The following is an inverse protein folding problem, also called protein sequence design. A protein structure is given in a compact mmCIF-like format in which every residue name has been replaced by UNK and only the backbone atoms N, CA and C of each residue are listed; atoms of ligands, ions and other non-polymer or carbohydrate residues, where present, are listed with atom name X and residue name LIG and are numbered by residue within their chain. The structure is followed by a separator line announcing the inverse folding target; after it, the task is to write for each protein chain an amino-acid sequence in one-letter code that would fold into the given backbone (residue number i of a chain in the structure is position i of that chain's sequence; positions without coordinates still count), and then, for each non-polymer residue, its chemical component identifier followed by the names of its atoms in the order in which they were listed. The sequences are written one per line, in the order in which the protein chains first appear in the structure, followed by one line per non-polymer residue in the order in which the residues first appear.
data_IF_085358626554
#
_entry.id   IF_085358626554
#
_cell.length_a   1.000
_cell.length_b   1.000
_cell.length_c   1.000
_cell.angle_alpha   90.00
_cell.angle_beta   90.00
_cell.angle_gamma   90.00
#
_symmetry.space_group_name_H-M   'P 1'
#
loop_
_entity.id
_entity.type
_entity.pdbx_description
1 polymer ?
#
# COMPACT_ATOMS: atom_id res chain seq x y z
N UNK A 1 1.39 9.49 0.28
CA UNK A 1 -0.31 8.58 -0.32
C UNK A 1 0.20 9.00 -1.79
N UNK A 2 1.36 8.29 -2.48
CA UNK A 2 1.73 8.11 -3.93
C UNK A 2 -0.12 8.17 -4.57
N UNK A 3 0.19 8.86 -5.52
CA UNK A 3 -1.24 8.89 -6.42
C UNK A 3 -1.15 8.27 -7.31
N UNK A 4 -2.05 7.46 -7.57
CA UNK A 4 -1.73 5.96 -8.84
C UNK A 4 -1.69 6.51 -10.28
N UNK A 5 -0.64 6.69 -10.68
CA UNK A 5 -0.31 7.23 -12.42
C UNK A 5 -2.21 6.89 -13.05
N UNK A 6 -2.71 5.67 -12.83
CA UNK A 6 -3.23 5.55 -13.82
C UNK A 6 -4.72 6.28 -13.59
N UNK A 7 -4.81 6.60 -12.53
CA UNK A 7 -6.09 7.38 -11.84
C UNK A 7 -5.65 8.59 -12.31
N UNK A 8 -4.76 9.34 -12.48
CA UNK A 8 -4.30 10.88 -13.08
C UNK A 8 -4.39 10.71 -14.23
N UNK A 9 -3.89 9.18 -15.35
CA UNK A 9 -4.23 9.56 -16.76
C UNK A 9 -5.43 9.39 -17.34
N UNK A 10 -6.46 8.42 -16.50
CA UNK A 10 -8.23 8.48 -16.54
C UNK A 10 -8.80 9.71 -16.24
N UNK A 11 -8.52 10.71 -15.42
CA UNK A 11 -8.50 12.07 -15.44
C UNK A 11 -8.46 12.98 -16.48
N UNK A 12 -6.95 12.78 -16.64
CA UNK A 12 -6.52 13.79 -17.87
C UNK A 12 -7.20 13.56 -19.19
N UNK A 13 -7.70 12.04 -19.43
CA UNK A 13 -8.53 11.69 -20.38
C UNK A 13 -10.20 12.10 -20.13
N UNK A 14 -10.82 12.24 -19.16
CA UNK A 14 -11.91 12.48 -18.86
C UNK A 14 -12.12 13.92 -19.04
N UNK A 15 -11.09 14.77 -18.49
CA UNK A 15 -11.42 16.04 -18.86
C UNK A 15 -10.87 16.64 -20.21
N UNK A 16 -9.90 16.43 -21.09
CA UNK A 16 -9.92 16.57 -22.10
C UNK A 16 -10.45 15.69 -23.02
N UNK A 17 -11.40 14.98 -22.89
CA UNK A 17 -12.72 13.96 -23.71
C UNK A 17 -14.09 15.94 -23.65
N UNK A 18 -14.36 15.66 -22.28
CA UNK A 18 -14.85 17.05 -21.96
C UNK A 18 -14.68 18.12 -22.58
N UNK A 19 -13.56 18.41 -22.53
CA UNK A 19 -13.65 20.18 -23.29
C UNK A 19 -13.29 19.92 -24.83
N UNK A 20 -12.88 18.71 -25.71
CA UNK A 20 -13.38 18.42 -26.73
C UNK A 20 -14.46 18.31 -27.10
N UNK A 21 -15.47 17.75 -26.62
CA UNK A 21 -16.66 17.95 -26.78
C UNK A 21 -17.39 18.89 -26.14
N UNK A 22 -17.45 20.22 -25.40
CA UNK A 22 -17.78 21.12 -25.75
C UNK A 22 -17.27 22.72 -26.34
N UNK A 23 -16.09 22.12 -26.90
CA UNK A 23 -15.63 22.78 -27.76
C UNK A 23 -16.27 22.80 -29.38
N UNK A 24 -16.14 21.11 -30.13
CA UNK A 24 -17.03 20.90 -30.97
C UNK A 24 -18.34 21.54 -30.54
N UNK A 25 -19.27 21.03 -29.92
CA UNK A 25 -20.59 21.45 -29.65
C UNK A 25 -20.85 22.88 -29.74
N UNK A 26 -19.53 23.36 -29.32
CA UNK A 26 -19.77 25.05 -29.80
C UNK A 26 -19.39 25.77 -30.50
N UNK A 27 -18.40 24.87 -31.30
CA UNK A 27 -18.20 25.47 -33.51
C UNK A 27 -19.37 25.08 -33.43
N UNK A 28 -19.95 23.71 -33.25
CA UNK A 28 -21.27 23.49 -34.45
C UNK A 28 -22.44 24.47 -34.55
N UNK A 29 -22.61 24.98 -33.35
CA UNK A 29 -23.33 26.08 -32.93
C UNK A 29 -23.08 27.10 -33.54
N UNK A 30 -21.88 27.50 -33.52
CA UNK A 30 -21.61 29.03 -34.28
C UNK A 30 -21.07 29.15 -35.74
N UNK A 31 -21.18 27.74 -35.82
CA UNK A 31 -21.07 27.51 -37.81
C UNK A 31 -22.56 27.26 -38.45
N UNK A 32 -23.63 26.66 -37.35
CA UNK A 32 -24.81 26.00 -38.04
C UNK A 32 -26.08 27.10 -37.73
N UNK A 33 -25.88 28.03 -36.90
CA UNK A 33 -26.16 29.03 -36.35
C UNK A 33 -26.60 30.23 -36.89
N UNK A 34 -27.33 31.25 -37.20
CA UNK A 34 -27.08 32.63 -37.53
C UNK A 34 -27.37 33.26 -36.16
N UNK A 35 -26.54 34.24 -36.01
CA UNK A 35 -26.56 35.06 -34.64
C UNK A 35 -28.16 35.69 -34.35
N UNK A 36 -29.04 35.20 -33.53
CA UNK A 36 -29.64 35.87 -32.97
C UNK A 36 -29.54 36.32 -31.72
N UNK A 37 -30.70 36.91 -30.54
CA UNK A 37 -30.87 37.07 -29.85
C UNK A 37 -30.05 36.42 -28.19
N UNK A 38 -30.61 34.97 -28.65
CA UNK A 38 -30.16 33.98 -27.61
C UNK A 38 -28.66 33.47 -27.61
N UNK A 39 -28.16 33.59 -28.85
CA UNK A 39 -26.58 33.46 -29.10
C UNK A 39 -25.25 33.85 -27.98
N UNK A 40 -25.52 34.77 -27.10
CA UNK A 40 -24.28 35.33 -26.48
C UNK A 40 -24.55 34.68 -25.02
N UNK A 41 -26.13 34.19 -24.42
CA UNK A 41 -26.14 33.52 -23.64
C UNK A 41 -25.95 32.01 -23.64
N UNK A 42 -26.17 31.41 -24.79
CA UNK A 42 -25.15 29.94 -24.65
C UNK A 42 -23.91 29.98 -24.75
N UNK A 43 -23.19 31.07 -25.13
CA UNK A 43 -21.30 31.05 -24.94
C UNK A 43 -21.33 31.69 -23.90
N UNK A 44 -22.30 32.58 -23.23
CA UNK A 44 -21.87 32.98 -21.61
C UNK A 44 -22.09 31.12 -20.47
N UNK A 45 -22.97 30.59 -21.09
CA UNK A 45 -22.91 29.44 -20.37
C UNK A 45 -22.61 28.03 -20.57
N UNK A 46 -21.52 28.19 -21.53
CA UNK A 46 -20.64 27.41 -22.24
C UNK A 46 -18.88 27.90 -21.17
N UNK A 47 -18.81 29.14 -21.37
CA UNK A 47 -17.94 29.41 -20.11
C UNK A 47 -17.88 29.02 -18.97
N UNK A 48 -19.44 29.43 -18.38
CA UNK A 48 -19.73 29.09 -16.85
C UNK A 48 -20.01 27.08 -16.79
N UNK A 49 -19.83 26.77 -17.60
CA UNK A 49 -20.02 25.28 -17.42
C UNK A 49 -18.10 24.98 -17.76
N UNK A 50 -17.82 25.70 -18.51
CA UNK A 50 -16.20 25.18 -18.67
C UNK A 50 -15.49 25.24 -17.69
N UNK A 51 -15.88 26.40 -16.53
CA UNK A 51 -15.28 27.26 -15.55
C UNK A 51 -15.33 26.47 -13.97
N UNK A 52 -16.48 26.00 -14.12
CA UNK A 52 -17.65 25.14 -13.33
C UNK A 52 -16.91 23.35 -13.08
N UNK A 53 -16.45 22.66 -14.36
CA UNK A 53 -16.21 21.70 -14.54
C UNK A 53 -14.21 21.63 -13.85
N UNK A 54 -13.41 23.49 -14.12
CA UNK A 54 -11.97 23.53 -13.85
C UNK A 54 -12.35 23.87 -12.52
N UNK A 55 -13.20 23.95 -11.79
CA UNK A 55 -12.85 24.34 -10.50
C UNK A 55 -13.21 22.97 -9.62
N UNK A 56 -14.32 21.83 -10.40
CA UNK A 56 -14.03 20.55 -9.85
C UNK A 56 -13.20 19.45 -9.06
N UNK A 57 -12.01 19.74 -9.67
CA UNK A 57 -10.84 18.86 -9.04
C UNK A 57 -10.04 19.91 -7.88
N UNK A 58 -10.82 21.24 -7.36
CA UNK A 58 -10.11 22.14 -6.36
C UNK A 58 -11.25 21.34 -5.11
N UNK A 59 -12.59 21.11 -5.54
CA UNK A 59 -13.91 21.29 -4.58
C UNK A 59 -13.59 19.28 -3.69
N UNK A 60 -12.24 18.75 -4.52
CA UNK A 60 -11.98 17.55 -3.84
C UNK A 60 -12.68 16.27 -4.32
N UNK A 61 -12.57 15.26 -4.25
CA UNK A 61 -13.04 13.77 -4.87
C UNK A 61 -14.00 12.95 -4.16
N UNK A 62 -14.28 13.44 -2.70
CA UNK A 62 -15.21 13.00 -2.21
C UNK A 62 -16.75 13.53 -1.98
N UNK A 63 -17.39 12.38 -1.52
CA UNK A 63 -18.59 12.90 -1.70
C UNK A 63 -19.05 13.41 -0.52
N UNK A 64 -18.92 14.91 -0.33
CA UNK A 64 -19.15 15.60 0.37
C UNK A 64 -20.48 17.29 -0.04
N UNK A 65 -21.36 17.89 0.47
CA UNK A 65 -22.25 18.37 0.73
C UNK A 65 -21.73 19.34 -0.11
N UNK A 66 -20.52 20.05 -0.49
CA UNK A 66 -20.09 21.22 -1.40
C UNK A 66 -19.60 20.02 -2.55
N UNK A 67 -19.80 18.82 -2.94
CA UNK A 67 -19.14 18.42 -4.02
C UNK A 67 -20.51 18.23 -4.52
N UNK A 68 -21.53 17.47 -4.03
CA UNK A 68 -23.00 17.54 -4.39
C UNK A 68 -23.98 18.66 -4.84
N UNK A 69 -23.21 19.63 -4.26
CA UNK A 69 -23.83 21.02 -4.36
C UNK A 69 -23.40 21.23 -5.90
N UNK A 70 -21.94 21.22 -6.00
CA UNK A 70 -21.06 21.77 -7.23
C UNK A 70 -21.67 20.62 -8.47
N UNK A 71 -21.99 19.47 -8.27
CA UNK A 71 -22.64 18.50 -9.47
C UNK A 71 -24.08 19.16 -9.57
N UNK A 72 -24.59 19.20 -8.73
CA UNK A 72 -25.70 19.49 -9.17
C UNK A 72 -25.91 21.28 -9.72
N UNK A 73 -25.01 22.10 -9.33
CA UNK A 73 -24.91 23.22 -10.23
C UNK A 73 -24.36 22.73 -11.85
N UNK A 74 -23.76 21.91 -11.46
CA UNK A 74 -22.92 21.60 -12.94
C UNK A 74 -23.79 20.87 -13.83
N UNK A 75 -24.55 20.08 -13.26
CA UNK A 75 -25.92 19.35 -14.53
C UNK A 75 -26.92 20.59 -14.63
N UNK A 76 -27.06 21.18 -13.31
CA UNK A 76 -28.51 22.28 -14.06
C UNK A 76 -27.74 23.64 -14.92
N UNK A 77 -26.98 23.93 -15.13
CA UNK A 77 -26.12 24.61 -16.11
C UNK A 77 -26.28 23.98 -17.55
N UNK A 78 -25.71 22.17 -17.21
CA UNK A 78 -25.51 21.66 -18.53
C UNK A 78 -27.57 21.57 -19.10
N UNK A 79 -28.32 21.34 -18.34
CA UNK A 79 -29.30 21.20 -18.37
C UNK A 79 -29.70 22.36 -19.45
N UNK A 80 -29.68 23.43 -18.95
CA UNK A 80 -30.14 24.71 -19.77
C UNK A 80 -29.68 25.23 -20.90
N UNK A 81 -28.14 24.80 -21.01
CA UNK A 81 -27.22 24.84 -22.43
C UNK A 81 -27.92 24.09 -22.86
N UNK A 82 -28.56 22.50 -22.93
CA UNK A 82 -29.07 21.45 -23.76
C UNK A 82 -30.15 21.68 -24.04
N UNK A 83 -31.35 22.36 -23.61
CA UNK A 83 -32.28 23.14 -23.38
C UNK A 83 -32.30 24.61 -24.80
N UNK A 84 -31.49 24.84 -24.47
CA UNK A 84 -31.05 26.25 -25.64
C UNK A 84 -30.43 25.69 -26.76
N UNK A 85 -29.64 25.12 -26.77
CA UNK A 85 -28.69 24.03 -27.80
C UNK A 85 -28.54 22.77 -27.18
N UNK A 86 -29.15 22.15 -28.41
CA UNK A 86 -29.23 20.24 -28.21
C UNK A 86 -27.75 19.19 -28.53
N UNK A 87 -27.53 20.03 -28.87
CA UNK A 87 -25.50 19.69 -29.73
C UNK A 87 -25.05 19.53 -28.48
N UNK A 88 -25.40 20.21 -27.43
CA UNK A 88 -24.63 19.78 -25.67
C UNK A 88 -25.00 18.63 -25.45
N UNK A 89 -25.99 18.14 -25.99
CA UNK A 89 -26.32 17.05 -25.03
C UNK A 89 -25.18 15.54 -25.35
N UNK A 90 -24.35 15.49 -26.00
CA UNK A 90 -22.72 14.90 -25.84
C UNK A 90 -22.05 14.90 -25.36
N UNK A 91 -21.89 16.45 -24.14
CA UNK A 91 -21.25 16.37 -23.01
C UNK A 91 -21.72 15.64 -21.84
N UNK A 92 -22.79 14.96 -22.24
CA UNK A 92 -23.31 14.16 -21.00
C UNK A 92 -22.23 12.95 -20.12
N UNK A 93 -21.62 12.50 -21.46
CA UNK A 93 -21.03 10.95 -21.13
C UNK A 93 -19.65 11.76 -19.62
N UNK A 94 -18.88 12.74 -19.91
CA UNK A 94 -18.19 13.01 -18.53
C UNK A 94 -19.14 13.43 -17.74
N UNK A 95 -20.10 13.58 -17.45
CA UNK A 95 -20.92 13.56 -16.58
C UNK A 95 -21.52 12.37 -15.82
N UNK A 96 -21.74 11.52 -16.55
CA UNK A 96 -22.42 10.32 -15.93
C UNK A 96 -20.99 9.63 -15.18
N UNK A 97 -19.98 9.94 -15.89
CA UNK A 97 -18.83 9.31 -14.92
C UNK A 97 -18.63 9.93 -14.00
N UNK A 98 -18.78 11.38 -13.63
CA UNK A 98 -18.37 12.33 -12.13
C UNK A 98 -19.70 12.16 -11.13
N UNK A 99 -20.52 11.95 -11.81
CA UNK A 99 -21.88 11.21 -11.32
C UNK A 99 -21.69 9.61 -10.32
N UNK A 100 -20.93 8.77 -11.59
CA UNK A 100 -21.22 7.46 -11.11
C UNK A 100 -19.33 7.71 -9.80
N UNK A 101 -18.82 8.15 -9.78
CA UNK A 101 -17.72 8.65 -9.22
C UNK A 101 -18.05 9.39 -8.00
N UNK A 102 -18.81 10.06 -7.85
CA UNK A 102 -19.11 10.95 -6.67
C UNK A 102 -20.62 10.42 -5.70
N UNK A 103 -21.43 9.84 -6.56
CA UNK A 103 -22.80 9.90 -5.95
C UNK A 103 -22.65 8.08 -5.36
N UNK A 104 -23.31 7.14 -4.17
CA UNK A 104 -23.94 5.97 -4.08
C UNK A 104 -24.56 5.29 -5.47
N UNK A 105 -23.95 3.96 -5.51
CA UNK A 105 -24.53 3.30 -6.50
C UNK A 105 -26.08 3.75 -7.29
N UNK A 106 -26.84 3.29 -6.21
CA UNK A 106 -28.38 4.16 -6.45
C UNK A 106 -28.80 4.86 -7.20
N UNK A 107 -27.92 5.87 -5.81
CA UNK A 107 -28.16 7.79 -6.40
C UNK A 107 -27.55 8.34 -7.88
N UNK A 108 -26.28 7.51 -8.17
CA UNK A 108 -25.76 7.86 -9.38
C UNK A 108 -26.42 7.27 -10.89
N UNK A 109 -27.05 5.62 -10.38
CA UNK A 109 -28.12 5.22 -11.35
C UNK A 109 -28.90 5.76 -11.59
N UNK A 110 -29.61 6.21 -10.91
CA UNK A 110 -30.83 7.60 -10.74
C UNK A 110 -30.65 8.58 -11.79
N UNK A 111 -29.60 9.51 -11.63
CA UNK A 111 -29.04 10.31 -11.91
C UNK A 111 -28.74 10.38 -13.59
N UNK A 112 -28.12 9.33 -13.73
CA UNK A 112 -27.84 8.12 -15.35
C UNK A 112 -29.08 8.39 -16.19
N UNK A 113 -29.93 7.79 -15.48
CA UNK A 113 -31.04 7.15 -15.88
C UNK A 113 -31.92 8.48 -16.31
N UNK A 114 -31.82 9.59 -15.16
CA UNK A 114 -32.75 10.89 -15.72
C UNK A 114 -31.79 11.46 -17.04
N UNK A 115 -30.57 11.57 -16.74
CA UNK A 115 -29.76 12.52 -17.40
C UNK A 115 -29.91 11.94 -19.14
N UNK A 116 -29.81 10.66 -18.97
CA UNK A 116 -30.23 9.59 -20.57
C UNK A 116 -31.47 10.09 -20.91
N UNK A 117 -32.81 9.77 -20.27
CA UNK A 117 -34.39 10.61 -20.63
C UNK A 117 -34.26 11.81 -21.48
N UNK A 118 -33.55 12.38 -20.28
CA UNK A 118 -33.68 14.11 -21.20
C UNK A 118 -33.03 14.60 -22.41
N UNK A 119 -32.05 13.50 -22.26
CA UNK A 119 -31.15 13.55 -23.92
C UNK A 119 -31.74 13.16 -25.02
N UNK A 120 -32.24 11.96 -24.54
CA UNK A 120 -33.66 11.57 -25.65
C UNK A 120 -34.67 11.93 -25.95
N UNK A 121 -35.33 12.87 -24.83
CA UNK A 121 -36.76 13.94 -24.90
C UNK A 121 -35.82 15.00 -25.66
N UNK A 122 -34.54 15.35 -25.32
CA UNK A 122 -34.22 16.91 -26.18
C UNK A 122 -33.76 16.56 -27.37
N UNK A 123 -33.13 15.32 -27.91
CA UNK A 123 -33.22 15.17 -29.48
C UNK A 123 -34.52 14.59 -30.39
N UNK A 124 -35.59 13.69 -29.22
CA UNK A 124 -36.72 13.54 -30.15
C UNK A 124 -36.95 14.90 -30.54
N UNK A 125 -37.23 16.06 -29.58
CA UNK A 125 -37.71 17.03 -29.91
C UNK A 125 -37.44 18.15 -31.22
N UNK A 126 -36.01 18.01 -31.27
CA UNK A 126 -35.25 18.71 -32.78
C UNK A 126 -35.80 17.79 -33.86
N UNK A 127 -36.26 16.82 -33.92
CA UNK A 127 -36.60 16.00 -35.27
C UNK A 127 -37.38 16.27 -36.13
N UNK A 128 -37.39 17.39 -36.98
CA UNK A 128 -38.10 18.29 -37.54
C UNK A 128 -39.03 17.30 -38.84
N UNK A 129 -38.66 16.52 -39.40
CA UNK A 129 -39.50 15.48 -40.55
C UNK A 129 -38.50 14.36 -40.60
N UNK A 130 -37.83 13.63 -39.24
CA UNK A 130 -37.45 11.87 -40.02
C UNK A 130 -37.50 11.46 -38.21
N UNK A 131 -38.09 10.12 -38.64
CA UNK A 131 -37.76 8.82 -37.58
C UNK A 131 -36.29 8.64 -37.70
N UNK A 132 -35.39 9.09 -36.64
CA UNK A 132 -34.18 8.12 -36.40
C UNK A 132 -34.44 7.59 -35.15
N UNK A 133 -34.02 6.46 -35.45
CA UNK A 133 -34.31 5.61 -34.20
C UNK A 133 -32.94 5.92 -33.60
N UNK A 134 -31.82 5.73 -34.03
CA UNK A 134 -30.35 6.06 -33.62
C UNK A 134 -30.50 7.09 -32.40
N UNK A 135 -31.36 8.10 -32.04
CA UNK A 135 -31.32 9.15 -31.56
C UNK A 135 -32.36 8.91 -30.27
N UNK A 136 -32.87 7.60 -30.22
CA UNK A 136 -33.62 7.07 -28.89
C UNK A 136 -32.91 5.84 -28.39
N UNK A 137 -32.50 5.44 -29.32
CA UNK A 137 -31.50 4.06 -28.42
C UNK A 137 -30.15 4.08 -28.42
N UNK A 138 -29.44 5.10 -29.20
CA UNK A 138 -27.83 5.63 -28.92
C UNK A 138 -27.60 6.07 -27.38
N UNK A 139 -28.36 6.68 -26.80
CA UNK A 139 -28.00 7.33 -25.52
C UNK A 139 -27.62 6.36 -24.17
N UNK A 140 -29.36 5.69 -24.20
CA UNK A 140 -29.52 4.23 -23.29
C UNK A 140 -28.34 3.13 -23.64
N UNK A 141 -27.55 2.92 -24.61
CA UNK A 141 -27.00 2.07 -25.24
C UNK A 141 -25.45 2.63 -24.45
N UNK A 142 -25.25 3.60 -24.98
CA UNK A 142 -23.62 4.17 -24.15
C UNK A 142 -23.39 4.30 -23.12
N UNK A 143 -25.11 4.90 -22.15
CA UNK A 143 -25.28 4.94 -20.60
C UNK A 143 -24.94 3.67 -20.35
N UNK A 144 -25.33 2.79 -20.63
CA UNK A 144 -25.05 1.11 -20.04
C UNK A 144 -23.99 0.56 -20.18
N UNK A 145 -23.51 0.87 -21.50
CA UNK A 145 -22.13 0.70 -21.74
C UNK A 145 -20.71 1.30 -20.84
N UNK A 146 -21.27 2.55 -20.87
CA UNK A 146 -20.09 3.55 -19.52
C UNK A 146 -20.19 2.78 -18.32
N UNK A 147 -21.81 2.69 -17.95
CA UNK A 147 -22.27 2.23 -16.33
C UNK A 147 -21.61 0.95 -16.11
N UNK A 148 -21.91 -0.29 -17.03
CA UNK A 148 -21.28 -1.51 -17.05
C UNK A 148 -19.58 -1.53 -17.21
N UNK A 149 -19.33 -0.59 -17.76
CA UNK A 149 -17.50 -1.31 -17.37
C UNK A 149 -17.34 -0.05 -16.35
N UNK A 150 -17.74 0.71 -15.81
CA UNK A 150 -17.27 1.11 -14.60
C UNK A 150 -17.65 0.33 -13.28
N UNK A 151 -18.37 -0.22 -13.44
CA UNK A 151 -19.10 -0.92 -12.05
C UNK A 151 -18.40 -2.46 -12.17
N UNK A 152 -17.98 -2.62 -13.01
CA UNK A 152 -17.21 -4.38 -13.78
C UNK A 152 -15.68 -3.67 -13.23
N UNK A 153 -14.62 -2.62 -13.57
CA UNK A 153 -13.58 -2.05 -13.17
C UNK A 153 -14.04 -1.92 -12.08
N UNK A 154 -14.41 -1.26 -11.42
CA UNK A 154 -14.52 -0.71 -9.92
C UNK A 154 -14.77 -1.93 -8.99
N UNK A 155 -15.70 -3.09 -9.59
CA UNK A 155 -15.44 -4.01 -9.00
C UNK A 155 -14.16 -5.02 -9.29
N UNK A 156 -13.35 -4.94 -10.16
CA UNK A 156 -12.48 -5.87 -10.44
C UNK A 156 -11.32 -5.12 -9.24
N UNK A 157 -11.04 -3.68 -9.26
CA UNK A 157 -10.42 -2.77 -8.02
C UNK A 157 -10.18 -3.30 -6.88
N UNK A 158 -11.43 -3.52 -6.26
CA UNK A 158 -12.13 -3.57 -5.34
C UNK A 158 -11.23 -5.08 -4.87
N UNK A 159 -11.95 -6.53 -6.07
CA UNK A 159 -10.96 -7.51 -5.73
C UNK A 159 -9.35 -7.65 -5.63
N UNK A 160 -9.10 -6.81 -6.74
CA UNK A 160 -7.37 -6.70 -6.66
C UNK A 160 -7.18 -6.43 -5.61
N UNK A 161 -7.51 -5.86 -5.09
CA UNK A 161 -6.94 -4.59 -3.90
C UNK A 161 -7.43 -5.71 -2.42
N UNK A 162 -8.21 -6.74 -1.98
CA UNK A 162 -8.56 -7.46 -1.10
C UNK A 162 -7.53 -8.61 -1.73
N UNK A 163 -6.91 -9.09 -2.77
CA UNK A 163 -6.25 -10.02 -2.93
C UNK A 163 -4.79 -9.91 -2.28
N UNK A 164 -4.31 -8.25 -2.92
CA UNK A 164 -2.98 -7.74 -2.42
C UNK A 164 -3.06 -7.50 -1.23
N UNK A 165 -4.08 -7.69 -0.13
CA UNK A 165 -4.02 -7.22 0.97
C UNK A 165 -3.70 -8.29 1.71
N UNK A 166 -4.96 -9.38 1.32
CA UNK A 166 -4.29 -10.87 1.45
C UNK A 166 -2.72 -11.61 1.50
N UNK A 167 -2.45 -11.13 0.54
CA UNK A 167 -1.56 -11.78 0.02
C UNK A 167 -0.65 -11.28 0.71
N UNK A 168 -0.26 -9.57 1.71
CA UNK A 168 0.55 -9.18 2.33
C UNK A 168 0.82 -9.39 3.67
N UNK A 169 -0.85 -10.03 3.64
CA UNK A 169 -0.62 -10.85 5.15
C UNK A 169 -0.12 -11.63 5.83
N UNK A 170 -0.40 -13.02 4.62
CA UNK A 170 0.09 -13.87 4.48
C UNK A 170 1.65 -14.46 4.26
N UNK A 171 2.12 -13.50 3.66
CA UNK A 171 3.65 -12.93 3.59
C UNK A 171 4.04 -12.75 4.77
N UNK A 172 3.48 -12.08 6.04
CA UNK A 172 3.67 -11.54 7.00
C UNK A 172 4.05 -12.49 7.62
N UNK A 173 2.81 -13.79 7.88
CA UNK A 173 2.70 -14.90 8.91
C UNK A 173 3.41 -15.59 8.20
N UNK A 174 3.83 -15.86 6.98
CA UNK A 174 5.01 -16.72 6.59
C UNK A 174 6.57 -16.30 7.09
N UNK A 175 6.56 -15.06 6.84
CA UNK A 175 8.08 -14.56 7.98
C UNK A 175 8.45 -14.64 8.62
N UNK A 176 7.30 -14.20 9.93
CA UNK A 176 6.77 -14.62 11.53
C UNK A 176 7.23 -16.28 11.45
N UNK A 177 6.95 -17.22 11.20
CA UNK A 177 6.67 -18.55 11.22
C UNK A 177 7.96 -18.90 10.80
N UNK A 178 8.96 -18.56 9.63
CA UNK A 178 10.10 -18.66 9.14
C UNK A 178 11.38 -18.50 10.18
N UNK A 179 10.98 -17.22 10.63
CA UNK A 179 12.22 -16.46 11.68
C UNK A 179 12.09 -17.82 12.96
N UNK A 180 10.48 -17.93 13.28
CA UNK A 180 10.21 -18.61 14.71
C UNK A 180 11.20 -19.82 14.64
N UNK A 181 10.89 -21.03 13.30
CA UNK A 181 12.00 -21.92 13.02
C UNK A 181 12.89 -22.14 12.61
N UNK A 182 13.30 -21.14 12.20
CA UNK A 182 14.89 -20.30 12.03
C UNK A 182 15.64 -20.32 13.45
N UNK A 183 14.67 -19.74 14.35
CA UNK A 183 15.03 -19.81 15.62
C UNK A 183 15.47 -20.92 16.38
N UNK A 184 14.67 -21.78 16.34
CA UNK A 184 14.19 -23.01 17.29
C UNK A 184 15.31 -24.05 16.58
N UNK A 185 15.76 -24.15 14.94
CA UNK A 185 16.39 -24.59 14.68
C UNK A 185 18.32 -24.30 14.67
N UNK A 186 18.76 -23.32 14.93
CA UNK A 186 19.46 -22.34 15.45
C UNK A 186 19.95 -23.08 16.90
N UNK A 187 18.53 -22.54 17.70
CA UNK A 187 18.91 -23.08 19.52
C UNK A 187 19.12 -24.40 19.20
N UNK A 188 18.43 -25.63 18.74
CA UNK A 188 19.31 -27.42 18.20
C UNK A 188 20.43 -27.40 17.67
N UNK A 189 21.03 -26.41 16.62
CA UNK A 189 22.11 -26.78 16.21
C UNK A 189 23.32 -26.26 17.43
N UNK A 190 23.10 -25.22 18.27
CA UNK A 190 23.86 -24.52 18.98
C UNK A 190 23.92 -25.48 20.09
N UNK A 191 22.80 -26.13 20.51
CA UNK A 191 22.51 -27.10 21.89
C UNK A 191 23.43 -28.87 21.42
N UNK A 192 23.58 -29.02 20.22
CA UNK A 192 24.25 -30.11 19.55
C UNK A 192 25.66 -29.92 19.79
N UNK A 193 26.11 -28.76 19.26
CA UNK A 193 27.45 -28.26 19.32
C UNK A 193 28.50 -28.27 20.64
N UNK A 194 27.15 -27.18 21.29
CA UNK A 194 27.90 -27.43 22.78
C UNK A 194 27.70 -28.65 23.47
N UNK A 195 26.91 -29.78 23.44
CA UNK A 195 27.13 -31.08 23.72
C UNK A 195 27.95 -31.56 23.18
N UNK A 196 28.72 -31.22 21.77
CA UNK A 196 29.76 -32.15 21.78
C UNK A 196 31.08 -31.57 22.19
N UNK A 197 30.84 -30.39 22.07
CA UNK A 197 32.31 -30.00 22.82
C UNK A 197 32.37 -30.38 24.30
N UNK A 198 31.11 -30.15 24.92
CA UNK A 198 31.30 -31.00 26.42
C UNK A 198 31.53 -32.08 26.47
N UNK A 199 31.28 -33.05 26.07
CA UNK A 199 31.24 -34.81 25.99
C UNK A 199 32.83 -34.65 25.59
N UNK A 200 33.44 -34.16 24.69
CA UNK A 200 34.67 -34.22 24.39
C UNK A 200 35.53 -33.78 25.20
N UNK A 201 35.64 -32.74 25.74
CA UNK A 201 36.27 -31.99 27.24
C UNK A 201 36.03 -32.91 28.29
N UNK A 202 35.21 -33.12 29.10
CA UNK A 202 35.03 -34.46 30.10
C UNK A 202 35.77 -35.84 29.37
N UNK A 203 35.72 -36.38 28.83
CA UNK A 203 36.56 -37.71 27.41
C UNK A 203 38.10 -37.19 27.81
N UNK A 204 38.58 -36.60 27.31
CA UNK A 204 39.83 -36.04 27.70
C UNK A 204 39.98 -35.62 29.24
N UNK A 205 39.40 -34.89 29.90
CA UNK A 205 39.53 -35.34 31.40
C UNK A 205 39.26 -36.29 32.12
N UNK A 206 38.63 -37.46 31.97
CA UNK A 206 38.67 -38.85 32.16
C UNK A 206 40.20 -39.62 31.88
N UNK A 207 40.23 -39.59 30.73
CA UNK A 207 41.37 -40.04 30.19
C UNK A 207 42.79 -39.90 31.18
N UNK A 208 43.06 -38.75 31.05
CA UNK A 208 43.86 -38.09 31.94
C UNK A 208 43.68 -38.40 33.38
N UNK A 209 43.03 -38.73 33.86
CA UNK A 209 42.56 -39.00 35.41
C UNK A 209 42.87 -40.56 35.52
N UNK A 210 42.37 -41.40 34.31
CA UNK A 210 42.51 -42.64 34.44
C UNK A 210 44.12 -43.14 34.11
N UNK A 211 44.86 -41.87 33.55
CA UNK A 211 46.75 -42.40 33.50
C UNK A 211 47.09 -41.99 33.94
N UNK A 212 46.53 -41.22 35.44
CA UNK A 212 47.43 -40.05 36.81
C UNK A 212 47.04 -41.63 37.83
N UNK A 213 45.73 -42.22 37.58
CA UNK A 213 45.48 -43.25 38.71
C UNK A 213 46.65 -44.72 38.38
N UNK A 214 46.72 -44.52 37.41
CA UNK A 214 47.77 -46.06 36.57
C UNK A 214 49.46 -45.71 37.05
N UNK A 215 49.63 -44.55 36.94
CA UNK A 215 50.85 -43.76 37.45
C UNK A 215 51.07 -43.54 39.04
N UNK A 216 50.11 -43.73 39.46
CA UNK A 216 50.13 -42.75 41.19
C UNK A 216 51.68 -43.48 42.16
N UNK A 217 51.40 -44.84 41.77
CA UNK A 217 52.68 -45.61 42.84
C UNK A 217 54.22 -45.54 42.06
N UNK A 218 54.15 -46.00 41.14
CA UNK A 218 54.91 -45.66 40.36
C UNK A 218 56.06 -44.76 39.46
N UNK A 219 55.14 -43.53 39.41
CA UNK A 219 55.89 -42.01 38.89
C UNK A 219 55.21 -41.18 39.44
N UNK A 220 54.91 -40.99 40.88
CA UNK A 220 53.86 -39.80 41.17
C UNK A 220 53.84 -38.37 40.61
N UNK A 221 55.77 -38.26 40.05
CA UNK A 221 55.74 -36.91 39.16
C UNK A 221 54.71 -36.76 37.94
N UNK A 222 54.92 -38.09 37.18
CA UNK A 222 54.00 -37.82 36.12
C UNK A 222 52.92 -38.15 36.34
N UNK A 223 52.03 -38.82 37.41
CA UNK A 223 50.73 -38.50 37.85
C UNK A 223 49.45 -37.06 38.86
N UNK A 224 50.68 -36.38 39.25
CA UNK A 224 50.88 -35.04 39.33
C UNK A 224 50.48 -34.25 38.13
N UNK A 225 51.37 -34.32 37.12
CA UNK A 225 51.28 -33.71 35.46
C UNK A 225 50.12 -34.25 35.22
N UNK A 226 49.42 -35.31 34.99
CA UNK A 226 48.11 -35.83 34.34
C UNK A 226 46.77 -35.31 35.36
N UNK A 227 46.91 -35.02 36.23
CA UNK A 227 46.19 -34.03 37.16
C UNK A 227 45.85 -32.66 36.95
N UNK A 228 47.24 -32.16 37.12
CA UNK A 228 47.15 -30.54 36.72
C UNK A 228 46.78 -30.65 35.43
N UNK A 229 46.89 -31.06 34.20
CA UNK A 229 46.59 -31.13 33.02
C UNK A 229 45.17 -31.21 32.94
N UNK A 230 44.52 -32.11 33.77
CA UNK A 230 43.29 -32.38 33.84
C UNK A 230 41.92 -31.49 34.45
N UNK A 231 42.95 -30.68 35.67
CA UNK A 231 42.32 -29.60 35.89
C UNK A 231 42.32 -28.17 35.37
N UNK A 232 43.02 -27.82 34.44
CA UNK A 232 43.41 -26.94 33.32
C UNK A 232 42.22 -26.96 32.19
N UNK A 233 41.80 -28.32 32.19
CA UNK A 233 41.03 -28.68 30.97
C UNK A 233 39.73 -28.38 31.24
N UNK A 234 39.48 -28.32 33.14
CA UNK A 234 37.77 -28.00 33.49
C UNK A 234 37.78 -26.86 33.80
N UNK A 235 38.90 -26.25 34.03
CA UNK A 235 38.70 -24.51 34.04
C UNK A 235 38.77 -24.24 33.01
N UNK A 236 39.14 -24.52 31.61
CA UNK A 236 39.14 -23.91 30.22
C UNK A 236 37.62 -24.29 29.44
N UNK A 237 37.05 -25.24 29.89
CA UNK A 237 35.72 -26.31 29.61
C UNK A 237 34.80 -25.03 30.15
N UNK A 238 34.66 -24.90 31.89
CA UNK A 238 33.96 -24.05 32.76
C UNK A 238 33.81 -22.70 32.42
N UNK A 239 34.76 -22.25 31.44
CA UNK A 239 34.52 -20.91 31.51
C UNK A 239 33.99 -20.46 29.94
N UNK A 240 34.85 -21.52 28.90
CA UNK A 240 33.63 -21.23 27.29
C UNK A 240 32.32 -21.97 27.94
N UNK A 241 32.01 -22.59 28.57
CA UNK A 241 30.49 -23.04 29.22
C UNK A 241 29.89 -21.66 29.74
N UNK A 242 30.09 -20.98 30.49
CA UNK A 242 30.03 -19.74 31.16
C UNK A 242 29.79 -18.46 29.96
N UNK A 243 30.73 -18.42 28.76
CA UNK A 243 30.77 -17.70 27.84
C UNK A 243 29.48 -18.06 26.90
N UNK A 244 29.27 -19.34 26.77
CA UNK A 244 28.39 -19.61 25.57
C UNK A 244 27.19 -19.30 26.54
N UNK A 245 26.52 -19.50 27.65
CA UNK A 245 25.58 -18.72 28.67
C UNK A 245 24.82 -17.65 28.72
N UNK A 246 26.53 -16.64 29.08
CA UNK A 246 26.44 -15.22 28.40
C UNK A 246 26.48 -14.98 27.52
N UNK A 247 26.49 -15.18 26.42
CA UNK A 247 26.16 -15.29 24.66
C UNK A 247 24.91 -15.74 24.33
N UNK A 248 24.44 -16.28 24.94
CA UNK A 248 23.34 -16.65 24.84
C UNK A 248 22.11 -15.95 25.08
N UNK A 249 22.29 -15.25 27.24
CA UNK A 249 22.17 -14.71 27.62
C UNK A 249 22.20 -13.27 27.45
N UNK A 250 21.90 -12.55 26.48
CA UNK A 250 22.25 -10.82 26.75
C UNK A 250 22.07 -10.10 28.13
N UNK A 251 23.43 -10.43 29.06
CA UNK A 251 22.94 -10.51 30.72
C UNK A 251 23.21 -8.67 30.40
N UNK A 252 23.93 -8.09 29.31
CA UNK A 252 24.40 -6.50 28.84
C UNK A 252 23.15 -5.67 28.91
N UNK A 253 21.86 -6.62 28.58
CA UNK A 253 20.49 -5.66 28.03
C UNK A 253 19.75 -5.75 29.27
N UNK A 254 19.84 -7.10 30.24
CA UNK A 254 19.38 -6.92 31.41
C UNK A 254 19.46 -5.84 32.21
N UNK A 255 20.60 -5.48 32.73
CA UNK A 255 20.60 -4.14 33.43
C UNK A 255 20.01 -3.15 32.94
N UNK A 256 19.34 -2.91 31.82
CA UNK A 256 19.11 -1.71 31.52
C UNK A 256 19.33 -0.54 30.77
N UNK A 257 20.46 -1.01 30.90
CA UNK A 257 21.43 0.10 29.94
C UNK A 257 21.24 0.79 28.60
N UNK A 258 20.33 -0.35 27.72
CA UNK A 258 19.77 -0.68 26.41
C UNK A 258 21.04 -1.12 25.41
N UNK A 259 20.98 -1.14 23.92
CA UNK A 259 22.02 -1.51 23.38
C UNK A 259 23.03 -0.86 23.10
N UNK A 260 23.12 0.45 23.03
CA UNK A 260 24.34 1.67 23.13
C UNK A 260 25.38 0.83 24.80
N UNK A 261 24.52 1.04 25.30
CA UNK A 261 25.48 0.34 26.85
C UNK A 261 26.04 -0.90 26.69
N UNK A 262 25.71 -1.89 26.12
CA UNK A 262 25.83 -3.32 25.61
C UNK A 262 27.18 -3.16 24.74
N UNK A 263 26.70 -2.64 23.45
CA UNK A 263 27.97 -2.32 22.91
C UNK A 263 28.79 -1.76 23.00
N UNK A 264 29.31 -0.68 23.97
CA UNK A 264 30.14 0.23 24.51
C UNK A 264 30.51 -0.82 25.72
N UNK A 265 30.33 -1.75 26.47
CA UNK A 265 30.87 -2.75 27.34
C UNK A 265 31.54 -3.52 26.79
N UNK A 266 30.98 -4.36 25.58
CA UNK A 266 31.48 -4.98 24.61
C UNK A 266 33.07 -4.82 23.67
N UNK A 267 32.80 -3.59 23.22
CA UNK A 267 33.94 -3.44 22.85
C UNK A 267 35.16 -2.53 23.75
N UNK A 268 34.83 -2.29 24.99
CA UNK A 268 35.82 -1.91 26.09
C UNK A 268 36.19 -3.41 26.44
N UNK A 269 35.51 -4.65 26.38
CA UNK A 269 36.03 -6.11 26.81
C UNK A 269 37.62 -6.61 25.69
N UNK A 270 36.52 -6.14 24.37
CA UNK A 270 37.65 -6.64 22.97
C UNK A 270 38.79 -5.70 22.63
N UNK A 271 38.83 -4.62 23.51
CA UNK A 271 39.77 -3.61 23.12
C UNK A 271 39.60 -2.79 21.78
N UNK A 272 38.49 -2.88 21.26
CA UNK A 272 37.74 -2.34 20.56
C UNK A 272 36.98 -0.64 20.24
N UNK A 273 37.48 0.42 19.16
CA UNK A 273 36.45 0.82 19.31
C UNK A 273 35.03 1.22 19.00
N UNK A 274 33.92 2.02 19.62
CA UNK A 274 32.63 2.06 19.90
C UNK A 274 32.46 2.99 19.32
N UNK A 275 31.30 3.58 18.15
CA UNK A 275 30.96 5.23 17.28
C UNK A 275 29.84 5.05 17.46
N UNK A 276 28.77 5.64 17.79
CA UNK A 276 27.34 5.76 17.02
C UNK A 276 27.45 6.84 16.20
N UNK A 277 27.21 7.00 14.58
CA UNK A 277 26.64 7.41 13.68
C UNK A 277 25.48 7.80 13.75
N UNK A 278 24.81 9.19 13.50
CA UNK A 278 23.35 9.21 13.28
C UNK A 278 22.53 9.56 14.40
N UNK A 279 21.33 9.93 14.22
CA UNK A 279 20.48 10.92 15.32
C UNK A 279 19.82 9.37 16.14
N UNK A 280 19.55 9.11 17.13
CA UNK A 280 19.18 7.77 17.89
C UNK A 280 17.95 7.55 18.00
N UNK A 281 17.32 6.91 17.51
CA UNK A 281 15.76 6.37 17.27
C UNK A 281 15.55 5.26 18.47
N UNK A 282 14.89 5.36 19.02
CA UNK A 282 14.42 4.08 20.15
C UNK A 282 14.05 3.12 19.31
N UNK A 283 14.88 1.89 19.76
CA UNK A 283 14.38 0.49 19.53
C UNK A 283 12.74 0.19 19.88
N UNK A 284 12.46 -0.88 18.77
CA UNK A 284 11.52 -1.39 19.71
C UNK A 284 12.02 -2.18 20.70
N UNK A 285 11.08 -2.53 21.59
CA UNK A 285 10.82 -3.03 23.07
C UNK A 285 11.85 -4.06 23.26
N UNK A 286 11.93 -5.61 21.87
CA UNK A 286 12.47 -6.73 22.06
C UNK A 286 14.06 -6.24 21.54
N UNK A 287 14.46 -5.20 21.66
CA UNK A 287 16.08 -4.86 21.36
C UNK A 287 16.82 -4.00 22.75
N UNK A 288 14.95 -3.38 23.32
CA UNK A 288 15.86 -3.29 24.68
C UNK A 288 15.91 -4.20 26.08
N UNK A 289 15.66 -5.30 25.89
CA UNK A 289 15.52 -6.62 26.86
C UNK A 289 16.00 -7.33 26.38
#
# INVERSE_FOLDING_TARGET
MEQDPDARRLARIMHTTFFLLLGASLARFLLRHDWEARSPWIVALTGALASLYLLGPVIGTRATPRRIAWLGTVVAVWVLLVVLAPSFAWCAVPLFYTGLRTLPPRAALGLVALLTAFVVFAQVRLAHGGWDPNLIVAPPAVAALATGVFVYADRQAARQRALIDDLIRTRRELAAIERREGTLAERQRLSMEIHDTLAQGLSSQRMLLQAADRTWDGDPETARRHVRTAASIAERNLAEARRFVHDLAPADLAEGGGLEEALRGLAARESAAFRVDGAPVALPDRAQS
#
